data_IF_486872403462
#
_entry.id   IF_486872403462
#
_cell.length_a   1.000
_cell.length_b   1.000
_cell.length_c   1.000
_cell.angle_alpha   90.00
_cell.angle_beta   90.00
_cell.angle_gamma   90.00
#
_symmetry.space_group_name_H-M   'P 1'
#
loop_
_entity.id
_entity.type
_entity.pdbx_description
1 polymer ?
#
# COMPACT_ATOMS: atom_id res chain seq x y z
N UNK A 1 13.12 5.38 -6.66
CA UNK A 1 14.27 5.54 -7.54
C UNK A 1 14.38 6.96 -8.17
N UNK A 2 15.65 7.97 -7.91
CA UNK A 2 16.25 8.62 -8.45
C UNK A 2 16.73 9.25 -9.73
N UNK A 3 16.66 9.54 -10.78
CA UNK A 3 17.42 10.07 -11.88
C UNK A 3 17.52 11.40 -11.91
N UNK A 4 19.13 11.87 -11.96
CA UNK A 4 19.45 13.06 -11.53
C UNK A 4 18.44 13.73 -10.51
N UNK A 5 17.12 14.29 -10.74
CA UNK A 5 16.38 15.19 -10.01
C UNK A 5 15.16 14.78 -9.81
N UNK A 6 14.77 13.86 -11.13
CA UNK A 6 13.35 13.42 -10.62
C UNK A 6 13.43 11.82 -9.67
N UNK A 7 12.34 11.91 -8.90
CA UNK A 7 11.67 10.63 -8.45
C UNK A 7 10.88 10.12 -9.34
N UNK A 8 11.14 8.78 -9.13
CA UNK A 8 10.33 7.60 -9.67
C UNK A 8 9.81 6.52 -8.29
N UNK A 9 8.51 6.30 -8.76
CA UNK A 9 8.17 4.49 -7.64
C UNK A 9 9.05 3.52 -8.24
N UNK A 10 9.41 2.89 -7.93
CA UNK A 10 10.30 1.64 -8.65
C UNK A 10 9.07 0.48 -7.79
N UNK A 11 8.40 0.37 -7.24
CA UNK A 11 7.25 -0.26 -6.33
C UNK A 11 6.78 0.02 -5.41
N UNK A 12 5.08 -0.03 -4.68
CA UNK A 12 4.73 -0.06 -4.04
C UNK A 12 4.19 -1.59 -3.72
N UNK A 13 3.29 -1.51 -1.69
CA UNK A 13 2.51 -2.72 -1.76
C UNK A 13 3.33 -3.28 -1.01
N UNK A 14 4.74 -3.16 0.15
CA UNK A 14 5.34 -3.37 1.00
C UNK A 14 4.19 -3.33 1.65
N UNK A 15 3.94 -3.84 2.78
CA UNK A 15 3.59 -3.73 4.49
C UNK A 15 4.30 -3.56 5.27
N UNK A 16 5.85 -3.05 5.17
CA UNK A 16 6.42 -2.51 6.08
C UNK A 16 8.09 -2.53 5.08
N UNK A 17 9.04 -1.75 5.85
CA UNK A 17 10.56 -1.31 5.40
C UNK A 17 11.13 -2.97 4.97
N UNK A 18 11.08 -4.03 5.99
CA UNK A 18 11.91 -4.60 5.47
C UNK A 18 11.41 -5.74 4.21
N UNK A 19 10.21 -6.20 3.89
CA UNK A 19 9.67 -6.12 2.82
C UNK A 19 9.51 -5.31 1.85
N UNK A 20 9.64 -4.30 2.25
CA UNK A 20 10.17 -3.22 0.58
C UNK A 20 11.73 -3.47 0.19
N UNK A 21 12.51 -3.45 1.33
CA UNK A 21 13.91 -3.82 0.91
C UNK A 21 14.56 -5.19 0.86
N UNK A 22 13.24 -5.99 0.69
CA UNK A 22 12.96 -7.37 -0.26
C UNK A 22 13.29 -7.70 -1.36
N UNK A 23 11.98 -6.61 -1.70
CA UNK A 23 11.27 -6.09 -3.11
C UNK A 23 12.21 -5.86 -3.69
N UNK A 24 12.88 -4.29 -3.22
CA UNK A 24 14.03 -3.52 -3.78
C UNK A 24 15.33 -4.68 -4.51
N UNK A 25 15.52 -5.50 -3.97
CA UNK A 25 16.59 -6.42 -3.59
C UNK A 25 16.29 -7.43 -5.36
N UNK A 26 15.09 -7.73 -5.05
CA UNK A 26 14.32 -8.38 -6.15
C UNK A 26 14.39 -7.56 -7.18
N UNK A 27 13.94 -6.26 -7.54
CA UNK A 27 14.59 -5.19 -8.79
C UNK A 27 15.43 -5.12 -9.00
N UNK A 28 16.37 -4.88 -8.06
CA UNK A 28 18.18 -4.49 -8.66
C UNK A 28 18.46 -5.90 -8.91
N UNK A 29 17.88 -7.17 -8.55
CA UNK A 29 18.32 -8.63 -9.68
C UNK A 29 18.03 -8.31 -11.07
N UNK A 30 16.93 -7.92 -11.26
CA UNK A 30 16.11 -7.84 -12.66
C UNK A 30 16.65 -6.79 -12.95
N UNK A 31 16.88 -5.65 -12.71
CA UNK A 31 17.55 -4.56 -13.17
C UNK A 31 19.19 -4.68 -13.97
N UNK A 32 19.85 -5.41 -12.96
CA UNK A 32 21.12 -6.10 -13.26
C UNK A 32 21.04 -6.72 -14.53
N UNK A 33 20.50 -7.59 -14.80
CA UNK A 33 20.25 -8.28 -15.85
C UNK A 33 19.93 -7.63 -17.22
N UNK A 34 19.35 -6.45 -17.32
CA UNK A 34 18.98 -5.46 -17.97
C UNK A 34 20.85 -4.57 -18.27
N UNK A 35 21.19 -4.46 -17.13
CA UNK A 35 22.59 -3.78 -17.25
C UNK A 35 23.36 -3.91 -18.16
N UNK A 36 24.45 -2.81 -18.55
CA UNK A 36 25.35 -2.93 -19.66
C UNK A 36 26.80 -2.79 -18.88
N UNK A 37 26.58 -1.93 -17.84
CA UNK A 37 28.21 -1.61 -17.20
C UNK A 37 28.25 -2.12 -16.19
N UNK A 38 29.33 -3.05 -16.18
CA UNK A 38 29.70 -4.00 -15.51
C UNK A 38 29.88 -3.36 -13.59
N UNK A 39 30.61 -2.46 -13.35
CA UNK A 39 30.83 -1.88 -12.19
C UNK A 39 29.40 -1.63 -11.79
N UNK A 40 28.05 -1.22 -12.43
CA UNK A 40 26.98 -0.94 -11.94
C UNK A 40 25.92 -2.27 -11.55
N UNK A 41 26.13 -3.24 -12.54
CA UNK A 41 25.57 -4.87 -12.54
C UNK A 41 26.57 -5.23 -11.07
N UNK A 42 27.89 -5.32 -10.63
CA UNK A 42 27.96 -5.65 -9.52
C UNK A 42 27.96 -4.86 -8.33
N UNK A 43 27.32 -3.60 -8.33
CA UNK A 43 27.24 -2.87 -7.10
C UNK A 43 25.57 -3.25 -6.92
N UNK A 44 24.94 -3.38 -8.53
CA UNK A 44 23.57 -4.02 -7.78
C UNK A 44 23.69 -5.32 -7.16
N UNK A 45 24.07 -6.22 -7.71
CA UNK A 45 23.67 -7.88 -7.08
C UNK A 45 24.39 -7.68 -5.89
N UNK A 46 25.46 -6.65 -5.44
CA UNK A 46 26.21 -6.67 -4.08
C UNK A 46 24.79 -6.16 -2.84
N UNK A 47 24.46 -4.96 -3.32
CA UNK A 47 22.87 -4.24 -2.65
C UNK A 47 22.34 -5.24 -2.42
N UNK A 48 21.74 -6.18 -3.62
CA UNK A 48 21.00 -7.26 -3.59
C UNK A 48 21.16 -8.40 -2.32
N UNK A 49 22.28 -8.85 -2.78
CA UNK A 49 22.35 -9.65 -1.55
C UNK A 49 22.55 -9.34 0.38
N UNK A 50 22.62 -7.84 -0.07
CA UNK A 50 22.43 -7.44 1.65
C UNK A 50 21.10 -7.10 2.41
N UNK A 51 20.09 -6.89 1.54
CA UNK A 51 18.44 -6.72 1.54
C UNK A 51 17.66 -8.11 1.47
N UNK A 52 18.49 -9.06 0.91
CA UNK A 52 17.30 -10.35 0.77
C UNK A 52 17.31 -11.09 2.40
N UNK A 53 16.68 -11.08 3.35
CA UNK A 53 16.71 -12.19 4.26
C UNK A 53 17.35 -13.71 3.72
N UNK A 54 16.72 -13.99 2.63
CA UNK A 54 17.55 -15.40 2.39
C UNK A 54 18.71 -15.56 2.16
N UNK A 55 19.34 -14.31 1.94
CA UNK A 55 21.02 -14.14 1.73
C UNK A 55 21.87 -14.60 2.83
N UNK A 56 21.64 -14.32 4.26
CA UNK A 56 21.50 -13.76 5.31
C UNK A 56 21.06 -12.41 6.29
N UNK A 57 21.52 -11.96 7.10
CA UNK A 57 20.65 -10.47 7.86
C UNK A 57 20.48 -9.70 7.04
N UNK A 58 19.42 -9.36 6.77
CA UNK A 58 18.59 -7.90 6.25
C UNK A 58 19.60 -7.19 6.87
N UNK A 59 20.52 -5.91 6.05
CA UNK A 59 20.71 -4.95 6.00
C UNK A 59 19.16 -3.67 6.12
N UNK A 60 19.16 -3.47 7.71
CA UNK A 60 18.77 -1.90 7.52
C UNK A 60 18.79 -0.57 7.00
N UNK A 61 19.42 -1.27 5.85
CA UNK A 61 19.38 0.09 5.26
C UNK A 61 18.78 0.97 3.72
N UNK A 62 18.06 2.10 3.97
CA UNK A 62 17.07 2.50 3.24
C UNK A 62 17.18 3.35 1.83
N UNK A 63 18.40 2.94 1.86
CA UNK A 63 19.12 4.45 0.73
C UNK A 63 20.81 3.75 0.10
N UNK A 64 20.56 3.91 -1.18
CA UNK A 64 21.35 3.30 -2.24
C UNK A 64 21.86 3.91 -3.10
N UNK A 65 22.70 4.35 -3.37
CA UNK A 65 23.88 5.01 -4.74
C UNK A 65 24.31 4.03 -5.56
N UNK A 66 23.80 3.90 -6.46
CA UNK A 66 24.19 2.85 -7.88
C UNK A 66 24.26 3.59 -8.92
N UNK A 67 25.28 3.34 -9.61
CA UNK A 67 25.74 4.26 -10.88
C UNK A 67 25.32 5.70 -10.74
N UNK A 68 24.67 5.76 -12.08
CA UNK A 68 23.64 7.63 -12.11
C UNK A 68 22.02 7.30 -11.06
N UNK A 69 22.05 5.96 -10.22
CA UNK A 69 20.56 6.10 -9.79
C UNK A 69 20.67 6.22 -7.78
N UNK A 70 19.51 7.15 -7.30
CA UNK A 70 19.42 6.43 -6.08
C UNK A 70 18.27 6.15 -5.38
N UNK A 71 18.23 4.89 -5.09
CA UNK A 71 16.71 3.98 -4.68
C UNK A 71 17.06 4.46 -2.70
N UNK A 72 15.48 4.70 -3.00
CA UNK A 72 15.30 4.55 -1.75
C UNK A 72 13.76 3.94 -0.74
N UNK A 73 14.19 3.25 -0.22
CA UNK A 73 12.75 3.28 0.47
C UNK A 73 12.35 4.09 1.22
N UNK A 74 10.35 3.91 0.53
CA UNK A 74 9.58 5.35 1.30
C UNK A 74 8.46 5.12 2.10
N UNK A 75 7.77 5.76 2.89
CA UNK A 75 7.15 5.93 3.59
C UNK A 75 5.96 6.48 2.54
N UNK A 76 4.82 5.76 2.67
CA UNK A 76 3.52 5.87 1.98
C UNK A 76 2.52 5.57 2.82
N UNK A 77 1.60 6.74 3.06
CA UNK A 77 -0.02 6.51 4.17
C UNK A 77 -0.61 6.48 3.35
N UNK A 78 -1.87 5.63 3.76
CA UNK A 78 -3.03 5.33 3.48
C UNK A 78 -3.98 5.33 4.27
N UNK A 79 -4.83 6.22 3.86
CA UNK A 79 -6.12 6.88 4.51
C UNK A 79 -7.56 6.70 3.73
N UNK A 80 -8.60 6.72 4.27
CA UNK A 80 -9.98 6.78 3.77
C UNK A 80 -10.62 7.88 4.06
N UNK A 81 -11.28 8.77 3.13
CA UNK A 81 -11.90 9.72 3.91
C UNK A 81 -13.53 9.29 4.16
N UNK A 82 -14.23 10.43 5.10
CA UNK A 82 -15.46 9.79 5.53
C UNK A 82 -15.85 11.00 5.35
N UNK A 83 -17.70 10.86 4.62
CA UNK A 83 -18.78 11.67 4.77
C UNK A 83 -20.15 11.61 5.14
N UNK A 84 -20.32 12.39 6.36
CA UNK A 84 -21.60 11.95 6.76
C UNK A 84 -21.81 10.37 7.80
N UNK A 85 -20.47 9.80 7.98
CA UNK A 85 -20.21 8.68 8.62
C UNK A 85 -20.08 7.69 7.18
N UNK A 86 -20.44 7.87 6.57
CA UNK A 86 -20.33 7.40 5.42
C UNK A 86 -18.59 7.11 4.65
N UNK A 87 -17.69 5.90 4.26
CA UNK A 87 -16.31 5.66 3.71
C UNK A 87 -16.62 6.19 2.10
N UNK A 88 -15.53 6.90 1.92
CA UNK A 88 -15.69 6.99 0.55
C UNK A 88 -15.51 5.97 -0.68
N UNK A 89 -16.96 6.21 -1.63
CA UNK A 89 -17.46 5.15 -2.70
C UNK A 89 -15.96 5.86 -3.68
N UNK A 90 -15.93 4.47 -4.61
CA UNK A 90 -15.32 4.91 -6.10
C UNK A 90 -15.90 6.02 -6.49
N UNK A 91 -15.38 6.78 -7.36
CA UNK A 91 -15.99 7.94 -8.06
C UNK A 91 -15.45 7.52 -9.40
N UNK A 92 -16.94 8.38 -10.64
CA UNK A 92 -16.75 8.09 -11.72
C UNK A 92 -15.50 7.53 -12.52
N UNK A 93 -14.76 8.98 -11.65
CA UNK A 93 -12.74 8.88 -12.39
C UNK A 93 -12.21 7.74 -12.26
N UNK A 94 -12.37 7.03 -11.06
CA UNK A 94 -11.75 5.62 -10.88
C UNK A 94 -11.56 4.79 -11.49
N UNK A 95 -12.73 4.12 -12.62
CA UNK A 95 -12.56 3.37 -13.74
C UNK A 95 -11.15 3.42 -14.38
N UNK A 96 -10.87 4.97 -14.93
CA UNK A 96 -10.51 4.85 -15.78
C UNK A 96 -8.64 4.88 -15.22
N UNK A 97 -8.23 4.63 -14.11
CA UNK A 97 -6.55 4.56 -13.41
C UNK A 97 -6.40 3.78 -14.09
N UNK A 98 -5.48 3.94 -15.23
CA UNK A 98 -4.42 3.21 -15.94
C UNK A 98 -3.04 2.16 -14.88
N UNK A 99 -2.97 2.83 -13.46
CA UNK A 99 -2.10 2.65 -12.70
C UNK A 99 -2.29 1.17 -12.15
N UNK A 100 -0.97 0.44 -12.13
CA UNK A 100 -0.86 -0.43 -11.52
C UNK A 100 -0.54 -0.37 -9.90
N UNK A 101 -1.62 -0.96 -8.98
CA UNK A 101 -1.39 -0.90 -7.67
C UNK A 101 -0.23 -0.57 -6.78
N UNK A 102 1.03 -0.98 -7.71
CA UNK A 102 2.45 -0.51 -7.60
C UNK A 102 2.75 0.47 -7.86
N UNK A 103 2.51 1.10 -8.87
CA UNK A 103 2.67 2.43 -9.19
C UNK A 103 3.99 2.16 -9.90
N UNK A 104 4.32 1.33 -10.98
CA UNK A 104 5.80 1.68 -11.55
C UNK A 104 6.15 2.58 -12.40
N UNK A 105 7.60 3.43 -12.22
CA UNK A 105 7.75 4.51 -12.75
C UNK A 105 6.85 5.64 -13.01
N UNK A 106 6.06 5.99 -11.91
CA UNK A 106 4.61 6.72 -11.31
C UNK A 106 6.17 7.85 -11.13
N UNK A 107 5.62 9.19 -11.61
CA UNK A 107 6.17 10.39 -11.82
C UNK A 107 6.16 10.98 -10.10
N UNK A 108 7.05 11.42 -9.44
CA UNK A 108 6.22 12.22 -7.91
C UNK A 108 7.05 13.68 -8.40
N UNK A 109 6.11 14.66 -8.86
CA UNK A 109 5.90 15.66 -9.17
C UNK A 109 4.77 16.72 -8.22
N UNK A 110 5.41 17.45 -7.54
CA UNK A 110 4.72 17.61 -6.54
C UNK A 110 4.19 19.41 -7.04
N UNK A 111 4.90 20.20 -8.04
CA UNK A 111 4.97 20.89 -9.11
C UNK A 111 3.28 20.82 -10.07
N UNK A 112 3.17 19.33 -9.82
CA UNK A 112 2.07 19.70 -11.07
C UNK A 112 0.72 20.31 -10.63
N UNK A 113 0.27 20.56 -11.68
CA UNK A 113 -1.15 21.11 -11.87
C UNK A 113 -2.19 20.67 -11.12
N UNK A 114 -2.76 20.77 -10.05
CA UNK A 114 -3.80 19.80 -9.45
C UNK A 114 -5.37 20.62 -9.38
N UNK A 115 -6.27 20.03 -9.36
CA UNK A 115 -7.86 20.26 -8.99
C UNK A 115 -7.61 20.88 -7.62
N UNK A 116 -8.99 21.86 -8.01
CA UNK A 116 -9.33 22.39 -6.56
C UNK A 116 -9.31 21.39 -5.78
N UNK A 117 -10.20 20.68 -5.55
CA UNK A 117 -10.64 19.23 -4.33
C UNK A 117 -8.79 18.94 -3.49
N UNK A 118 -8.26 18.84 -4.90
CA UNK A 118 -6.92 18.20 -4.13
C UNK A 118 -6.34 19.30 -4.05
N UNK A 119 -5.91 20.21 -4.27
CA UNK A 119 -5.18 21.32 -3.92
C UNK A 119 -5.85 21.64 -2.31
N UNK A 120 -6.95 21.08 -1.81
CA UNK A 120 -7.56 21.58 -0.76
C UNK A 120 -7.33 20.24 0.20
N UNK A 121 -7.83 18.88 -0.35
CA UNK A 121 -7.26 17.73 0.42
C UNK A 121 -5.81 18.01 1.13
N UNK A 122 -4.56 18.15 0.07
CA UNK A 122 -3.57 18.62 0.50
C UNK A 122 -3.10 19.30 1.66
N UNK A 123 -4.00 21.00 1.53
CA UNK A 123 -3.67 21.64 2.44
C UNK A 123 -3.86 21.16 3.87
N UNK A 124 -5.12 20.30 3.85
CA UNK A 124 -5.66 19.27 5.34
C UNK A 124 -4.25 18.54 5.65
N UNK A 125 -3.71 17.89 4.73
CA UNK A 125 -2.64 16.90 5.03
C UNK A 125 -1.62 17.39 5.84
N UNK A 126 -0.95 18.30 5.25
CA UNK A 126 0.30 18.94 5.38
C UNK A 126 0.29 18.61 7.01
N UNK A 127 -0.33 19.13 7.51
CA UNK A 127 -0.39 19.38 9.53
C UNK A 127 -0.49 18.12 9.84
N UNK A 128 -1.00 16.98 8.97
CA UNK A 128 -2.16 15.54 9.97
C UNK A 128 -0.78 15.00 10.71
N UNK A 129 -1.58 14.73 11.89
CA UNK A 129 -0.57 14.09 13.37
C UNK A 129 -2.19 12.98 13.35
N UNK A 130 -1.34 11.73 14.04
CA UNK A 130 -2.35 10.63 14.85
C UNK A 130 -2.74 11.22 15.68
N UNK A 131 -4.02 11.44 15.94
CA UNK A 131 -4.67 10.87 17.36
C UNK A 131 -4.39 10.89 18.19
N UNK A 132 -4.19 11.74 19.37
CA UNK A 132 -3.97 11.56 20.92
C UNK A 132 -4.26 10.27 21.36
N UNK A 133 -3.37 9.58 22.03
CA UNK A 133 -3.85 8.59 22.84
C UNK A 133 -4.22 7.11 21.75
N UNK A 134 -4.04 7.47 20.36
CA UNK A 134 -4.33 6.51 19.44
C UNK A 134 -3.58 5.69 18.83
N UNK A 135 -2.20 6.39 19.30
CA UNK A 135 -0.84 5.48 19.05
C UNK A 135 0.14 6.01 20.27
N UNK A 136 1.25 5.08 20.03
CA UNK A 136 2.69 5.68 21.30
C UNK A 136 2.95 6.86 21.09
N UNK A 137 3.22 7.82 21.97
CA UNK A 137 3.96 9.06 21.69
C UNK A 137 5.34 9.26 21.09
N UNK A 138 5.93 8.07 20.87
CA UNK A 138 7.13 8.16 19.61
C UNK A 138 6.91 7.85 18.51
N UNK A 139 5.43 7.67 18.21
CA UNK A 139 5.13 7.68 16.46
C UNK A 139 4.13 9.38 16.45
N UNK A 140 3.93 9.78 17.31
CA UNK A 140 3.52 11.54 17.29
C UNK A 140 4.46 11.93 17.12
N UNK A 141 5.46 11.83 17.88
CA UNK A 141 7.29 12.52 17.72
C UNK A 141 7.49 12.30 16.58
N UNK A 142 7.79 11.23 16.07
CA UNK A 142 8.22 11.52 14.99
C UNK A 142 6.96 12.26 13.12
N UNK A 143 5.82 11.92 13.47
CA UNK A 143 5.02 12.43 12.84
C UNK A 143 5.32 13.93 13.05
N UNK A 144 5.68 14.47 13.73
CA UNK A 144 6.02 16.05 14.02
C UNK A 144 7.14 16.07 13.64
N UNK A 145 8.09 15.33 13.90
CA UNK A 145 9.48 15.67 12.96
C UNK A 145 8.75 15.69 11.35
N UNK A 146 8.71 14.52 10.94
CA UNK A 146 8.22 14.76 9.68
C UNK A 146 7.47 15.88 8.87
N UNK A 147 6.32 16.34 9.68
CA UNK A 147 5.75 17.32 9.38
C UNK A 147 6.62 18.83 8.44
N UNK A 148 7.76 18.77 9.40
CA UNK A 148 9.02 20.04 9.61
C UNK A 148 10.05 19.24 8.45
N UNK A 149 10.17 18.50 8.43
CA UNK A 149 11.60 17.67 7.35
C UNK A 149 11.08 17.41 6.14
N UNK A 150 9.71 17.31 6.25
CA UNK A 150 9.06 16.51 4.43
C UNK A 150 7.79 17.23 4.74
N UNK A 151 7.61 18.70 4.67
CA UNK A 151 6.31 19.46 4.22
C UNK A 151 5.61 19.05 3.11
N UNK A 152 6.00 18.77 1.75
CA UNK A 152 5.86 18.79 0.44
C UNK A 152 4.24 17.54 1.03
N UNK A 153 3.07 17.39 0.42
CA UNK A 153 2.29 16.47 -0.03
C UNK A 153 2.27 16.08 -1.06
N UNK A 154 2.66 14.63 -1.75
CA UNK A 154 2.40 13.95 -2.99
C UNK A 154 0.72 13.07 -2.81
N UNK A 155 -0.21 13.36 -3.12
CA UNK A 155 -1.05 12.07 -3.87
C UNK A 155 -1.06 11.41 -4.17
N UNK A 156 -1.28 10.11 -4.33
CA UNK A 156 -1.02 9.01 -5.25
C UNK A 156 -2.40 8.46 -5.76
N UNK A 157 -2.29 8.10 -6.94
CA UNK A 157 -3.37 7.01 -7.50
C UNK A 157 -4.64 6.35 -6.23
N UNK A 158 -5.86 6.45 -5.99
CA UNK A 158 -5.68 5.17 -4.80
C UNK A 158 -5.91 4.02 -5.22
N UNK A 159 -5.99 3.46 -4.00
CA UNK A 159 -6.62 1.74 -3.97
C UNK A 159 -7.77 1.12 -3.55
N UNK A 160 -8.80 0.54 -3.54
CA UNK A 160 -9.88 -0.18 -2.83
C UNK A 160 -10.06 -0.81 -2.55
N UNK A 161 -11.13 -1.45 -1.79
CA UNK A 161 -11.08 -2.21 -0.45
C UNK A 161 -12.39 -2.79 -0.75
N UNK A 162 -12.98 -3.81 0.03
CA UNK A 162 -14.14 -4.28 -0.15
C UNK A 162 -13.75 -4.46 1.80
N UNK A 163 -14.97 -4.11 1.77
CA UNK A 163 -15.33 -4.41 3.40
C UNK A 163 -16.75 -4.76 3.87
N UNK A 164 -16.74 -5.54 4.61
CA UNK A 164 -18.43 -6.27 5.27
C UNK A 164 -18.45 -5.22 6.05
N UNK A 165 -20.04 -4.30 6.01
CA UNK A 165 -21.01 -3.95 7.05
C UNK A 165 -21.78 -4.84 7.92
N UNK A 166 -21.03 -4.68 9.27
CA UNK A 166 -21.42 -5.25 10.56
C UNK A 166 -22.03 -4.38 11.53
N UNK A 167 -23.21 -4.16 11.33
CA UNK A 167 -24.13 -3.06 12.10
C UNK A 167 -22.99 -1.90 11.85
N UNK A 168 -22.17 -1.13 13.33
CA UNK A 168 -21.71 0.05 13.11
C UNK A 168 -20.25 -0.39 12.71
N UNK A 169 -20.23 -1.68 12.83
CA UNK A 169 -18.69 -1.65 12.46
C UNK A 169 -18.21 -2.48 11.54
N UNK A 170 -17.17 -2.44 10.66
CA UNK A 170 -16.53 -2.74 9.00
C UNK A 170 -15.49 -3.35 9.11
N UNK A 171 -15.79 -4.37 8.85
CA UNK A 171 -14.46 -5.79 8.28
C UNK A 171 -13.55 -5.96 7.30
N UNK A 172 -12.71 -5.55 6.85
CA UNK A 172 -11.87 -4.92 5.60
C UNK A 172 -11.49 -6.81 5.44
N UNK A 173 -11.84 -7.33 4.02
CA UNK A 173 -11.93 -8.28 3.15
C UNK A 173 -10.72 -8.48 2.47
N UNK A 174 -11.23 -8.10 1.99
CA UNK A 174 -10.14 -7.92 0.73
C UNK A 174 -9.78 -6.18 -0.02
N UNK A 175 -8.69 -6.26 -1.16
CA UNK A 175 -8.74 -5.17 -2.12
C UNK A 175 -8.36 -5.31 -3.40
N UNK A 176 -8.11 -4.18 -4.14
CA UNK A 176 -7.68 -4.19 -5.56
C UNK A 176 -7.67 -2.58 -6.09
N UNK A 177 -6.36 -2.63 -7.24
CA UNK A 177 -6.12 -1.48 -7.84
C UNK A 177 -7.21 -0.66 -8.38
N UNK A 178 -8.20 -1.25 -8.80
CA UNK A 178 -9.35 -0.73 -9.42
C UNK A 178 -10.66 -1.54 -8.22
N UNK A 179 -11.81 -0.74 -8.89
CA UNK A 179 -12.95 -1.17 -8.10
C UNK A 179 -13.54 -2.49 -8.36
N UNK A 180 -13.53 -2.96 -9.80
CA UNK A 180 -13.74 -4.09 -10.11
C UNK A 180 -13.14 -5.21 -9.84
N UNK A 181 -11.87 -5.07 -9.90
CA UNK A 181 -10.81 -5.99 -9.28
C UNK A 181 -10.99 -6.20 -7.79
N UNK A 182 -11.02 -4.87 -7.31
CA UNK A 182 -11.59 -5.20 -5.83
C UNK A 182 -13.02 -6.04 -5.27
N UNK A 183 -14.04 -6.25 -6.96
CA UNK A 183 -15.21 -6.84 -6.23
C UNK A 183 -14.77 -8.31 -6.52
N UNK A 184 -13.91 -8.45 -7.75
CA UNK A 184 -13.59 -10.11 -8.32
C UNK A 184 -12.90 -10.89 -7.36
N UNK A 185 -11.83 -9.96 -6.44
CA UNK A 185 -11.32 -10.36 -5.35
C UNK A 185 -12.34 -10.47 -4.47
N UNK A 186 -13.22 -9.97 -3.84
CA UNK A 186 -14.23 -10.32 -3.00
C UNK A 186 -14.61 -11.35 -3.48
N UNK A 187 -15.21 -11.57 -4.47
CA UNK A 187 -15.91 -13.02 -4.66
C UNK A 187 -15.09 -14.35 -4.85
N UNK A 188 -14.11 -13.92 -5.12
CA UNK A 188 -12.72 -14.90 -4.80
C UNK A 188 -12.58 -15.23 -3.76
N UNK A 189 -12.48 -14.43 -2.70
CA UNK A 189 -12.10 -14.75 -1.06
C UNK A 189 -13.24 -15.67 -0.66
N UNK A 190 -14.80 -15.57 -1.14
CA UNK A 190 -15.53 -16.52 -0.31
C UNK A 190 -14.86 -17.92 -1.07
N UNK A 191 -14.61 -18.18 -2.60
CA UNK A 191 -14.44 -19.35 -3.46
C UNK A 191 -13.13 -19.79 -3.54
N UNK A 192 -12.30 -19.03 -2.90
CA UNK A 192 -10.97 -19.57 -3.00
C UNK A 192 -10.01 -19.69 -1.71
N UNK A 193 -9.72 -18.25 -0.75
CA UNK A 193 -9.14 -18.07 0.16
C UNK A 193 -9.63 -18.27 1.12
N UNK A 194 -10.99 -18.29 1.62
CA UNK A 194 -12.03 -18.97 2.95
C UNK A 194 -11.63 -20.43 2.78
N UNK A 195 -12.14 -21.17 2.16
CA UNK A 195 -11.70 -22.38 1.83
C UNK A 195 -10.47 -22.80 2.68
N UNK A 196 -9.26 -22.39 1.82
CA UNK A 196 -8.14 -22.45 2.14
C UNK A 196 -7.88 -22.60 3.38
N UNK A 197 -8.20 -21.45 3.72
CA UNK A 197 -7.88 -20.59 5.21
C UNK A 197 -8.64 -21.71 6.18
N UNK A 198 -9.95 -22.43 6.42
CA UNK A 198 -10.37 -23.19 6.89
C UNK A 198 -9.68 -24.32 6.89
N UNK A 199 -9.55 -25.15 5.79
CA UNK A 199 -8.66 -25.91 5.76
C UNK A 199 -7.67 -26.00 6.70
N UNK A 200 -6.88 -25.09 6.70
CA UNK A 200 -5.30 -24.66 7.01
C UNK A 200 -5.20 -24.79 8.75
N UNK A 201 -6.80 -24.05 9.27
CA UNK A 201 -6.98 -24.20 10.38
C UNK A 201 -7.20 -25.58 10.67
N UNK A 202 -7.64 -26.68 10.00
CA UNK A 202 -8.00 -27.89 10.65
C UNK A 202 -9.42 -27.65 10.80
N UNK A 203 -10.43 -26.76 9.63
CA UNK A 203 -11.77 -26.96 10.45
C UNK A 203 -12.52 -26.91 8.38
N UNK A 204 -12.49 -27.80 8.11
CA UNK A 204 -12.60 -27.98 6.30
C UNK A 204 -13.77 -27.47 6.17
N UNK A 205 -14.47 -27.09 4.98
CA UNK A 205 -16.05 -26.53 5.28
C UNK A 205 -16.68 -27.69 4.73
N UNK A 206 -17.88 -27.47 5.18
CA UNK A 206 -18.79 -29.12 4.64
C UNK A 206 -18.95 -28.39 2.69
N UNK A 207 -19.91 -29.30 2.05
CA UNK A 207 -20.39 -29.21 0.72
C UNK A 207 -21.52 -28.14 1.46
N UNK A 208 -22.45 -28.24 1.88
CA UNK A 208 -23.47 -26.61 2.10
C UNK A 208 -22.59 -25.36 1.89
N UNK A 209 -21.69 -25.70 3.03
CA UNK A 209 -20.94 -24.10 3.22
C UNK A 209 -20.22 -23.56 1.87
N UNK A 210 -19.53 -24.54 1.35
CA UNK A 210 -18.87 -24.16 -0.47
C UNK A 210 -19.97 -23.69 -1.26
N UNK A 211 -21.44 -24.55 -1.31
CA UNK A 211 -22.28 -24.12 -1.93
C UNK A 211 -23.02 -23.00 -1.86
N UNK A 212 -22.81 -22.48 -0.18
CA UNK A 212 -23.33 -21.21 0.18
C UNK A 212 -22.38 -20.19 -0.33
N UNK A 213 -21.15 -20.26 0.14
CA UNK A 213 -20.16 -19.22 -0.51
C UNK A 213 -20.13 -19.02 -2.35
N UNK A 214 -20.61 -20.26 -2.50
CA UNK A 214 -20.33 -20.01 -4.19
C UNK A 214 -21.57 -19.37 -4.69
N UNK A 215 -22.74 -19.52 -3.91
CA UNK A 215 -23.88 -18.64 -4.16
C UNK A 215 -23.62 -17.26 -3.77
N UNK A 216 -22.59 -16.96 -2.72
CA UNK A 216 -22.51 -15.32 -2.18
C UNK A 216 -21.24 -14.66 -3.20
N UNK A 217 -20.52 -15.40 -3.46
CA UNK A 217 -19.89 -14.97 -4.94
C UNK A 217 -20.36 -14.96 -6.10
N UNK A 218 -20.97 -15.50 -6.68
CA UNK A 218 -22.20 -15.09 -7.85
C UNK A 218 -23.16 -14.08 -7.75
N UNK A 219 -23.73 -14.03 -6.50
CA UNK A 219 -24.38 -12.82 -6.23
C UNK A 219 -23.39 -11.28 -6.21
N UNK A 220 -22.71 -11.69 -5.63
CA UNK A 220 -20.93 -10.33 -5.57
C UNK A 220 -21.08 -10.19 -7.06
N UNK A 221 -20.74 -10.63 -7.86
CA UNK A 221 -20.89 -10.76 -9.35
C UNK A 221 -21.51 -10.05 -9.76
N UNK A 222 -22.63 -10.74 -9.75
CA UNK A 222 -23.85 -10.38 -9.97
C UNK A 222 -24.90 -8.62 -10.24
N UNK A 223 -24.35 -8.15 -9.02
CA UNK A 223 -24.65 -7.17 -8.25
C UNK A 223 -23.71 -5.82 -8.76
N UNK A 224 -24.55 -4.99 -9.55
CA UNK A 224 -23.79 -3.65 -9.97
C UNK A 224 -23.76 -2.93 -9.02
N UNK A 225 -22.73 -1.67 -8.71
CA UNK A 225 -22.52 -0.64 -8.15
C UNK A 225 -21.61 -0.93 -7.12
N UNK A 226 -21.21 -0.23 -5.85
CA UNK A 226 -20.35 0.40 -4.58
C UNK A 226 -20.60 -0.35 -3.45
N UNK A 227 -21.98 -0.74 -3.18
CA UNK A 227 -22.57 -0.85 -2.30
C UNK A 227 -24.07 -1.55 -1.79
N UNK A 228 -23.89 -3.61 -2.02
CA UNK A 228 -24.29 -4.19 -2.18
C UNK A 228 -25.10 -5.23 -0.98
N UNK A 229 -26.04 -6.02 -0.98
CA UNK A 229 -26.12 -6.74 0.06
C UNK A 229 -26.65 -8.35 -0.50
N UNK A 230 -26.08 -9.25 -0.31
CA UNK A 230 -26.13 -10.51 -0.62
C UNK A 230 -26.06 -11.69 0.50
N UNK A 231 -26.97 -12.22 0.51
CA UNK A 231 -27.55 -13.54 1.24
C UNK A 231 -27.17 -12.59 2.84
N UNK A 232 -28.04 -11.12 2.90
CA UNK A 232 -28.35 -10.62 4.24
C UNK A 232 -27.05 -9.82 4.22
N UNK A 233 -25.73 -10.32 4.03
CA UNK A 233 -24.63 -9.21 4.17
C UNK A 233 -24.35 -8.38 3.40
N UNK A 234 -24.16 -6.77 4.02
CA UNK A 234 -23.62 -5.84 3.19
C UNK A 234 -22.55 -5.63 3.09
N UNK A 235 -21.72 -5.28 1.84
CA UNK A 235 -20.83 -5.00 1.21
C UNK A 235 -20.46 -3.51 0.84
N UNK A 236 -19.93 -3.25 0.97
CA UNK A 236 -18.97 -2.07 0.36
C UNK A 236 -17.84 -1.95 -0.27
N UNK A 237 -17.52 -1.33 -1.26
CA UNK A 237 -16.57 -0.94 -2.13
C UNK A 237 -16.17 0.42 -1.44
N UNK A 238 -14.65 0.72 -1.12
CA UNK A 238 -14.52 1.97 -0.28
C UNK A 238 -12.86 2.71 -1.23
N UNK A 239 -12.78 3.65 -1.27
CA UNK A 239 -11.72 3.89 -1.65
C UNK A 239 -10.67 4.80 -1.02
N UNK A 240 -9.45 3.59 -0.89
CA UNK A 240 -8.60 4.34 0.11
C UNK A 240 -7.51 4.89 -0.94
N UNK A 241 -7.71 6.14 -0.06
CA UNK A 241 -6.21 7.13 -0.52
C UNK A 241 -4.68 7.20 0.27
N UNK A 242 -4.17 7.57 -1.24
CA UNK A 242 -2.49 7.31 -0.79
C UNK A 242 -1.86 8.53 -0.68
N UNK A 243 -1.27 9.25 -0.01
CA UNK A 243 0.24 9.68 0.07
C UNK A 243 1.19 9.60 0.57
N UNK A 244 2.33 10.29 0.44
CA UNK A 244 3.90 10.29 0.64
C UNK A 244 4.06 12.04 0.95
N UNK A 245 4.89 11.91 1.66
CA UNK A 245 5.97 13.16 1.99
C UNK A 245 6.84 13.47 1.36
N UNK A 246 7.22 15.00 1.09
CA UNK A 246 8.39 15.32 0.57
C UNK A 246 9.22 16.26 1.22
N UNK A 247 10.27 16.29 1.57
CA UNK A 247 11.29 17.63 1.77
C UNK A 247 12.50 17.91 0.67
N UNK A 248 13.18 18.33 0.87
CA UNK A 248 14.42 19.16 0.21
C UNK A 248 15.22 17.76 -0.70
N UNK A 249 15.26 17.03 0.34
CA UNK A 249 16.28 15.63 0.02
C UNK A 249 15.69 14.66 -1.02
N UNK A 250 14.22 14.83 -1.26
CA UNK A 250 13.34 14.28 -1.59
C UNK A 250 12.02 13.41 -0.95
N UNK A 251 11.29 11.89 -1.29
CA UNK A 251 10.62 11.52 -0.19
C UNK A 251 11.08 10.98 1.11
N UNK A 252 10.41 11.01 2.29
CA UNK A 252 10.19 10.71 3.49
C UNK A 252 10.81 8.62 3.64
N UNK A 253 11.99 8.85 3.87
CA UNK A 253 11.82 7.52 4.19
C UNK A 253 11.17 6.87 5.62
N UNK A 254 11.51 5.73 5.85
CA UNK A 254 10.70 4.59 7.06
C UNK A 254 11.45 5.47 8.26
N UNK A 255 10.33 5.43 9.40
CA UNK A 255 10.52 5.72 10.67
C UNK A 255 11.19 4.68 11.65
N UNK A 256 11.19 5.19 12.48
CA UNK A 256 11.98 3.94 13.40
C UNK A 256 10.99 3.26 13.99
N UNK A 257 10.17 3.79 14.05
CA UNK A 257 8.77 2.91 14.57
C UNK A 257 8.31 2.15 13.52
N UNK A 258 8.43 2.16 12.52
CA UNK A 258 8.04 1.52 10.99
C UNK A 258 8.67 0.23 11.23
N UNK A 259 9.97 -0.10 11.69
CA UNK A 259 10.77 -0.61 11.80
C UNK A 259 10.16 -2.29 13.46
N UNK A 260 9.45 -1.59 14.01
CA UNK A 260 9.15 -1.84 15.20
C UNK A 260 7.93 -3.27 14.74
N UNK A 261 6.78 -2.87 13.71
CA UNK A 261 6.11 -4.04 13.31
C UNK A 261 6.53 -5.28 13.30
N UNK A 262 7.69 -5.39 12.74
CA UNK A 262 8.36 -6.97 12.89
C UNK A 262 8.06 -7.57 13.93
N UNK A 263 6.98 -8.27 14.11
CA UNK A 263 7.00 -9.09 15.69
C UNK A 263 8.75 -10.08 15.84
N UNK A 264 10.10 -9.38 16.09
CA UNK A 264 10.93 -10.38 16.71
C UNK A 264 10.65 -9.20 18.09
N UNK A 265 10.12 -10.18 19.21
CA UNK A 265 10.32 -9.14 20.47
C UNK A 265 11.75 -9.19 20.85
N UNK A 266 11.88 -7.74 21.28
CA UNK A 266 13.40 -7.59 21.66
C UNK A 266 13.15 -7.91 23.13
N UNK A 267 13.14 -9.36 23.45
CA UNK A 267 13.33 -9.90 24.74
C UNK A 267 14.45 -8.86 25.69
N UNK A 268 14.52 -8.74 27.00
CA UNK A 268 15.51 -7.75 27.60
C UNK A 268 15.99 -9.01 28.17
#
# INVERSE_FOLDING_TARGET
MQFGKEWRIGSLGADGPATARYNLAIDLRTAAARETDPPTVRAMLAAAARLDPEEGEQLAKDEWEIGDRRYRVIRVEKFILLGDRVMEPPRSTDADLTADGLLRDHLLDPPAPCGQWEAQLRLNLVGRLPVEGTVPEMVRTEARHAIRTHPGVVLLPPTFIAVEVDGEAWAPLTGGDDPEEARDRLACHFTDLMPRLREFQGDSPSDAELAEWTAIADGIRATPGHVFTVRDREFRTVRVCRMLRLGRDGPEAPRPSDQDRYGLPTFG
#
